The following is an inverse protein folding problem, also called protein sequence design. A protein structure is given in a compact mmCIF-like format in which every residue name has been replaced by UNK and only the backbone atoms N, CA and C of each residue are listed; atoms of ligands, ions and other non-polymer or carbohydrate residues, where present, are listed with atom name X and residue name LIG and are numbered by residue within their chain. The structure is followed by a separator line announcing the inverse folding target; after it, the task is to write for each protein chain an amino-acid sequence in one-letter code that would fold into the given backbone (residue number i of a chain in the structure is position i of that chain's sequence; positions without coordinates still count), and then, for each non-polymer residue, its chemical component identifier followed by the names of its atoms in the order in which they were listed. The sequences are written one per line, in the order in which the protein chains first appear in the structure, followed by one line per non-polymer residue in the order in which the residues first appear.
data_IF_244071289722
#
_entry.id   IF_244071289722
#
_cell.length_a   1.000
_cell.length_b   1.000
_cell.length_c   1.000
_cell.angle_alpha   90.00
_cell.angle_beta   90.00
_cell.angle_gamma   90.00
#
_symmetry.space_group_name_H-M   'P 1'
#
loop_
_entity.id
_entity.type
_entity.pdbx_description
1 polymer ?
#
# COMPACT_ATOMS: atom_id res chain seq x y z
N UNK A 1 55.90 35.64 22.57
CA UNK A 1 55.62 35.67 20.80
C UNK A 1 54.78 34.57 20.66
N UNK A 2 53.74 34.07 21.11
CA UNK A 2 53.03 32.71 21.34
C UNK A 2 52.21 32.94 19.64
N UNK A 3 51.80 31.45 19.42
CA UNK A 3 50.81 30.89 18.94
C UNK A 3 49.88 31.18 18.05
N UNK A 4 49.69 30.77 16.78
CA UNK A 4 49.24 28.85 16.74
C UNK A 4 49.12 29.35 15.21
N UNK A 5 49.51 27.87 14.66
CA UNK A 5 49.29 27.28 13.45
C UNK A 5 47.88 27.19 13.57
N UNK A 6 47.14 27.58 12.41
CA UNK A 6 45.50 27.20 12.64
C UNK A 6 45.61 25.79 11.27
N UNK A 7 45.60 24.59 11.93
CA UNK A 7 45.53 23.78 10.84
C UNK A 7 44.22 23.85 10.93
N UNK A 8 43.74 23.97 9.81
CA UNK A 8 42.37 23.83 9.23
C UNK A 8 42.05 22.12 9.11
N UNK A 9 41.38 21.01 10.11
CA UNK A 9 40.97 20.27 9.95
C UNK A 9 40.03 20.17 9.11
N UNK A 10 40.52 19.73 8.25
CA UNK A 10 39.60 18.55 6.87
C UNK A 10 39.40 17.97 6.81
N UNK A 11 37.91 17.74 7.50
CA UNK A 11 37.28 16.23 7.95
C UNK A 11 37.14 15.62 7.03
N UNK A 12 37.49 14.31 6.95
CA UNK A 12 37.61 13.47 5.64
C UNK A 12 36.82 12.83 5.17
N UNK A 13 36.45 12.49 3.70
CA UNK A 13 35.06 12.74 2.92
C UNK A 13 34.80 10.87 2.93
N UNK A 14 34.55 10.73 4.56
CA UNK A 14 34.34 9.42 3.88
C UNK A 14 32.86 9.28 5.15
N UNK A 15 32.29 10.69 5.73
CA UNK A 15 31.07 10.59 6.12
C UNK A 15 30.13 11.00 5.40
N UNK A 16 29.95 10.70 4.23
CA UNK A 16 29.31 10.94 3.23
C UNK A 16 27.81 9.80 3.10
N UNK A 17 28.38 8.53 3.97
CA UNK A 17 27.59 7.39 4.27
C UNK A 17 27.14 6.55 5.75
N UNK A 18 26.99 8.14 6.46
CA UNK A 18 26.09 7.94 7.57
C UNK A 18 25.15 8.22 7.35
N UNK A 19 24.13 7.70 7.46
CA UNK A 19 22.47 7.48 7.20
C UNK A 19 22.27 8.97 8.45
N UNK A 20 21.29 9.24 8.05
CA UNK A 20 20.95 10.60 9.12
C UNK A 20 19.63 10.76 9.31
N UNK A 21 18.99 9.33 9.15
CA UNK A 21 17.23 9.39 9.42
C UNK A 21 17.24 8.22 10.37
N UNK A 22 16.47 8.64 11.58
CA UNK A 22 15.22 8.48 12.14
C UNK A 22 14.42 8.45 12.81
N UNK A 23 13.66 7.18 12.71
CA UNK A 23 12.37 6.67 12.65
C UNK A 23 11.78 5.82 14.21
N UNK A 24 11.09 6.85 14.81
CA UNK A 24 10.31 6.70 15.90
C UNK A 24 9.11 5.23 16.12
N UNK A 25 8.30 4.86 16.94
CA UNK A 25 6.98 4.13 16.89
C UNK A 25 5.93 4.95 17.04
N UNK A 26 6.21 6.61 17.24
CA UNK A 26 4.73 7.20 16.98
C UNK A 26 4.67 7.95 15.46
N UNK A 27 5.46 7.46 14.64
CA UNK A 27 5.93 7.68 13.43
C UNK A 27 6.06 8.99 12.88
N UNK A 28 7.25 9.52 13.71
CA UNK A 28 7.76 10.83 13.42
C UNK A 28 9.15 10.60 12.89
N UNK A 29 9.73 11.01 11.82
CA UNK A 29 11.08 11.01 11.37
C UNK A 29 11.84 11.93 11.35
N UNK A 30 13.02 11.95 12.15
CA UNK A 30 13.98 12.90 12.19
C UNK A 30 15.15 12.55 11.24
N UNK A 31 15.41 13.94 10.84
CA UNK A 31 16.26 13.88 9.57
C UNK A 31 17.53 14.73 9.14
N UNK A 32 19.05 14.35 9.74
CA UNK A 32 19.62 15.30 10.15
C UNK A 32 20.36 15.00 9.64
N UNK A 33 19.68 15.55 7.97
CA UNK A 33 21.00 16.09 5.99
C UNK A 33 20.09 17.13 6.24
N UNK A 34 20.97 18.23 5.51
CA UNK A 34 21.06 19.22 4.57
C UNK A 34 21.00 18.98 3.36
N UNK A 35 20.51 17.99 2.83
CA UNK A 35 21.00 17.15 1.51
C UNK A 35 19.02 17.51 0.83
N UNK A 36 19.09 18.33 -0.40
CA UNK A 36 18.05 18.87 -0.72
C UNK A 36 17.32 17.18 -1.59
N UNK A 37 18.43 16.69 -2.13
CA UNK A 37 17.36 15.37 -2.29
C UNK A 37 17.11 14.53 -1.79
N UNK A 38 17.79 14.05 -0.46
CA UNK A 38 17.07 13.54 0.62
C UNK A 38 16.04 14.13 1.02
N UNK A 39 15.71 14.81 1.19
CA UNK A 39 14.59 15.57 1.64
C UNK A 39 13.27 15.72 0.48
N UNK A 40 13.78 15.81 -0.68
CA UNK A 40 12.83 15.44 -1.83
C UNK A 40 12.53 14.39 -1.86
N UNK A 41 13.42 13.46 -1.55
CA UNK A 41 12.60 11.81 -1.15
C UNK A 41 12.12 11.66 -0.46
N UNK A 42 12.47 12.28 0.58
CA UNK A 42 11.43 12.24 2.49
C UNK A 42 10.25 12.88 1.71
N UNK A 43 10.29 14.20 1.53
CA UNK A 43 8.74 14.85 0.90
C UNK A 43 7.61 13.88 0.33
N UNK A 44 8.01 13.05 -0.47
CA UNK A 44 7.14 12.35 -1.34
C UNK A 44 5.78 11.30 -0.21
N UNK A 45 7.13 10.45 0.74
CA UNK A 45 6.17 9.63 1.69
C UNK A 45 5.89 10.29 2.95
N UNK A 46 6.46 11.10 3.22
CA UNK A 46 5.97 11.78 4.66
C UNK A 46 5.81 13.41 4.33
N UNK A 47 5.03 13.53 5.60
CA UNK A 47 4.34 15.28 5.81
C UNK A 47 5.87 15.83 6.33
N UNK A 48 6.30 16.78 6.22
CA UNK A 48 7.06 17.40 6.79
C UNK A 48 6.75 19.11 7.33
N UNK A 49 6.83 18.43 9.19
CA UNK A 49 6.42 19.46 9.56
C UNK A 49 7.13 20.82 10.37
N UNK A 50 8.60 20.58 9.99
CA UNK A 50 9.83 21.67 10.48
C UNK A 50 10.58 21.07 9.88
N UNK A 51 11.63 22.49 9.56
CA UNK A 51 12.55 22.33 9.13
C UNK A 51 13.52 23.35 9.74
N UNK A 52 14.59 23.03 10.33
CA UNK A 52 15.71 23.29 10.62
C UNK A 52 17.05 23.14 10.04
N UNK A 53 18.08 24.10 10.42
CA UNK A 53 19.15 24.32 9.24
C UNK A 53 20.15 22.52 9.39
N UNK A 54 20.04 21.82 10.03
CA UNK A 54 20.75 20.60 10.30
C UNK A 54 19.87 19.45 10.43
N UNK A 55 18.19 19.24 10.68
CA UNK A 55 17.61 18.87 10.83
C UNK A 55 16.07 18.90 10.52
N UNK A 56 15.72 17.84 9.66
CA UNK A 56 14.30 18.14 9.32
C UNK A 56 13.32 16.98 10.05
N UNK A 57 12.21 17.40 10.62
CA UNK A 57 10.87 16.78 11.36
C UNK A 57 9.89 16.42 10.42
N UNK A 58 9.70 15.16 10.17
CA UNK A 58 8.09 14.89 9.42
C UNK A 58 7.52 13.85 9.81
N UNK A 59 6.31 12.79 9.62
CA UNK A 59 5.81 12.45 10.13
C UNK A 59 5.04 11.75 8.99
N UNK A 60 4.84 10.03 9.31
CA UNK A 60 4.38 9.14 8.65
C UNK A 60 2.89 9.41 8.45
N UNK A 61 2.52 9.32 8.00
CA UNK A 61 0.63 9.18 7.93
C UNK A 61 0.13 8.47 6.62
N UNK A 62 -1.13 7.91 7.12
CA UNK A 62 -1.67 7.02 6.31
C UNK A 62 -1.45 8.02 4.51
N UNK A 63 -2.23 9.59 5.01
CA UNK A 63 -2.98 10.35 3.52
C UNK A 63 -1.39 10.41 2.81
N UNK A 64 -0.02 10.73 3.60
CA UNK A 64 1.04 10.90 3.02
C UNK A 64 1.84 9.76 1.90
N UNK A 65 1.15 8.53 2.57
CA UNK A 65 2.11 6.93 2.31
C UNK A 65 1.07 6.77 1.22
N UNK A 66 -0.11 6.56 1.47
CA UNK A 66 -1.16 6.98 0.03
C UNK A 66 -0.98 7.65 -1.06
N UNK A 67 -0.21 8.74 -1.23
CA UNK A 67 0.19 9.28 -2.41
C UNK A 67 1.58 9.10 -2.61
N UNK A 68 2.24 8.73 -2.06
CA UNK A 68 2.99 7.75 -2.55
C UNK A 68 2.66 6.53 -3.39
N UNK A 69 2.13 5.89 -3.28
CA UNK A 69 1.65 4.81 -3.14
C UNK A 69 1.00 5.33 -4.94
N UNK A 70 0.14 6.21 -5.13
CA UNK A 70 -0.46 6.77 -5.82
C UNK A 70 0.17 6.96 -7.05
N UNK A 71 1.83 7.52 -6.97
CA UNK A 71 2.36 8.26 -7.60
C UNK A 71 3.45 6.19 -8.65
N UNK A 72 3.03 5.34 -7.72
CA UNK A 72 3.72 4.24 -7.39
C UNK A 72 4.40 3.98 -7.13
N UNK A 73 5.19 4.99 -5.97
CA UNK A 73 6.41 3.69 -5.33
C UNK A 73 5.26 3.20 -4.12
N UNK A 74 6.51 1.63 -4.26
CA UNK A 74 5.87 0.63 -3.33
C UNK A 74 6.04 0.79 -1.39
N UNK A 75 5.51 -0.04 -0.70
CA UNK A 75 5.64 -0.01 0.88
C UNK A 75 7.29 -0.58 0.73
N UNK A 76 7.72 -1.56 -0.18
CA UNK A 76 9.15 -2.41 0.09
C UNK A 76 9.99 -1.15 0.13
N UNK A 77 9.69 -0.34 -1.09
CA UNK A 77 10.57 0.79 -1.79
C UNK A 77 10.96 1.71 -0.59
N UNK A 78 9.75 2.12 0.39
CA UNK A 78 9.86 3.04 1.42
C UNK A 78 10.75 2.90 2.77
N UNK A 79 10.07 1.47 2.72
CA UNK A 79 11.44 0.43 3.79
C UNK A 79 12.52 0.48 3.78
N UNK A 80 12.63 0.33 2.66
CA UNK A 80 14.18 -0.35 2.12
C UNK A 80 15.16 1.32 2.15
N UNK A 81 14.55 2.36 1.62
CA UNK A 81 14.78 3.50 1.98
C UNK A 81 15.42 4.18 2.97
N UNK A 82 14.16 4.05 3.79
CA UNK A 82 14.47 4.18 5.59
C UNK A 82 15.13 3.54 6.25
N UNK A 83 15.85 2.16 5.94
CA UNK A 83 16.19 1.28 6.42
C UNK A 83 17.82 1.52 5.81
N UNK A 84 17.92 2.00 4.35
CA UNK A 84 19.52 2.07 3.72
C UNK A 84 20.06 3.48 3.98
N UNK A 85 18.77 4.71 4.63
CA UNK A 85 19.40 5.84 5.48
C UNK A 85 19.45 5.80 6.55
N UNK A 86 18.98 4.81 7.45
CA UNK A 86 18.92 4.79 9.07
C UNK A 86 20.07 5.13 9.61
N UNK A 87 20.17 5.99 10.99
CA UNK A 87 21.25 6.38 11.44
C UNK A 87 22.23 5.47 12.13
N UNK A 88 23.45 5.41 12.31
CA UNK A 88 24.65 4.34 12.44
C UNK A 88 24.36 3.78 13.50
N UNK A 89 23.71 4.74 14.94
CA UNK A 89 23.29 4.53 16.04
C UNK A 89 22.33 3.90 15.94
N UNK A 90 20.99 3.55 15.25
CA UNK A 90 19.93 2.43 14.92
C UNK A 90 20.76 1.21 14.24
N UNK A 91 21.95 1.20 13.57
CA UNK A 91 22.27 -0.06 13.00
C UNK A 91 22.58 -0.95 14.27
N UNK A 92 23.90 0.06 14.74
CA UNK A 92 24.67 0.00 15.99
C UNK A 92 24.13 -1.10 17.02
N UNK A 93 22.62 -0.14 17.24
CA UNK A 93 22.00 -1.08 18.50
C UNK A 93 20.87 -2.03 18.07
N UNK A 94 20.53 -1.98 16.93
CA UNK A 94 19.26 -2.77 16.54
C UNK A 94 19.65 -3.87 15.60
N UNK A 95 20.68 -3.43 14.52
CA UNK A 95 21.45 -3.94 13.87
C UNK A 95 20.43 -3.29 12.08
N UNK A 96 20.89 -4.12 11.01
CA UNK A 96 20.30 -3.38 9.88
C UNK A 96 18.70 -3.72 9.64
N UNK A 97 17.80 -5.08 10.28
CA UNK A 97 16.65 -5.27 10.88
C UNK A 97 15.68 -4.66 11.39
N UNK A 98 16.41 -3.52 12.66
CA UNK A 98 15.82 -2.93 13.66
C UNK A 98 16.04 -1.87 13.83
N UNK A 99 16.42 -1.26 12.44
CA UNK A 99 16.85 0.15 12.86
C UNK A 99 15.22 1.11 12.49
N UNK A 100 14.48 0.66 11.92
CA UNK A 100 13.14 1.14 11.30
C UNK A 100 11.96 -0.30 12.41
N UNK A 101 11.35 0.87 13.27
CA UNK A 101 10.64 -0.03 14.42
C UNK A 101 9.33 -1.15 13.45
N UNK A 102 9.33 -2.50 13.92
CA UNK A 102 8.47 -3.47 12.84
C UNK A 102 6.91 -2.70 13.03
N UNK A 103 6.83 -1.98 13.94
CA UNK A 103 5.13 -1.76 13.72
C UNK A 103 5.24 -0.51 12.63
N UNK A 104 6.03 0.32 12.78
CA UNK A 104 5.88 1.05 11.63
C UNK A 104 6.60 0.98 9.96
N UNK A 105 7.22 -0.36 9.77
CA UNK A 105 7.15 -1.13 8.37
C UNK A 105 5.63 -1.62 8.18
N UNK A 106 5.25 -2.62 9.10
CA UNK A 106 4.27 -3.50 9.41
C UNK A 106 2.71 -2.06 9.04
N UNK A 107 2.80 -1.17 9.64
CA UNK A 107 2.02 -0.10 9.16
C UNK A 107 2.11 0.25 7.85
N UNK A 108 3.10 0.42 7.24
CA UNK A 108 3.59 0.92 5.94
C UNK A 108 2.67 0.22 4.82
N UNK A 109 3.24 -1.40 5.20
CA UNK A 109 2.45 -2.49 4.15
C UNK A 109 0.79 -2.71 4.06
N UNK A 110 0.12 -1.84 5.25
CA UNK A 110 -1.41 -2.81 5.59
C UNK A 110 -1.89 -1.66 4.93
N UNK A 111 -0.51 -0.01 5.02
CA UNK A 111 -1.66 0.81 4.22
C UNK A 111 -1.70 1.01 2.94
N UNK A 112 -0.28 0.18 2.17
CA UNK A 112 -0.25 -0.33 0.91
C UNK A 112 -1.86 -1.72 1.10
N UNK A 113 -1.73 -2.58 1.07
CA UNK A 113 -2.95 -4.03 1.69
C UNK A 113 -4.19 -3.10 1.51
N UNK A 114 -4.23 -1.74 2.03
CA UNK A 114 -6.18 -1.19 2.21
C UNK A 114 -6.40 -0.99 0.58
N UNK A 115 -5.43 -0.31 -0.13
CA UNK A 115 -5.72 0.01 -1.12
C UNK A 115 -6.32 -1.15 -2.11
N UNK A 116 -5.97 -2.42 -1.79
CA UNK A 116 -6.40 -3.80 -2.22
C UNK A 116 -7.44 -4.21 -1.81
N UNK A 117 -8.20 -3.70 -0.98
CA UNK A 117 -9.29 -4.32 -0.45
C UNK A 117 -10.48 -4.42 -1.33
N UNK A 118 -10.80 -3.70 -2.37
CA UNK A 118 -11.67 -3.63 -3.32
C UNK A 118 -11.28 -4.38 -4.65
N UNK A 119 -11.54 -5.74 -4.85
CA UNK A 119 -11.92 -6.42 -5.86
C UNK A 119 -13.19 -5.82 -7.10
N UNK A 120 -12.98 -5.02 -7.78
CA UNK A 120 -14.22 -5.05 -8.88
C UNK A 120 -13.56 -6.20 -9.88
N UNK A 121 -15.86 -6.85 -10.18
CA UNK A 121 -15.50 -7.53 -11.32
C UNK A 121 -16.98 -7.57 -11.99
N UNK A 122 -16.64 -7.29 -13.30
CA UNK A 122 -18.12 -7.00 -14.40
C UNK A 122 -18.52 -9.00 -13.95
N UNK A 123 -19.96 -8.02 -13.33
CA UNK A 123 -21.44 -9.15 -13.43
C UNK A 123 -22.21 -8.50 -14.07
N UNK A 124 -23.42 -9.79 -14.16
CA UNK A 124 -24.60 -9.68 -14.62
C UNK A 124 -25.33 -9.83 -13.38
N UNK A 125 -26.39 -8.62 -13.50
CA UNK A 125 -27.46 -9.23 -11.84
C UNK A 125 -28.84 -9.54 -13.03
N UNK A 126 -29.32 -11.28 -12.39
CA UNK A 126 -30.41 -11.23 -13.01
C UNK A 126 -31.17 -11.67 -11.83
N UNK A 127 -32.74 -10.77 -11.97
CA UNK A 127 -33.66 -10.28 -11.00
C UNK A 127 -34.68 -10.39 -11.52
N UNK A 128 -36.23 -10.37 -10.84
CA UNK A 128 -37.86 -10.32 -11.47
C UNK A 128 -37.83 -12.01 -12.09
N UNK A 129 -37.49 -12.56 -11.44
CA UNK A 129 -37.96 -14.60 -11.73
C UNK A 129 -39.09 -14.36 -11.50
N UNK A 130 -40.14 -15.20 -12.71
CA UNK A 130 -41.61 -15.35 -12.58
C UNK A 130 -41.93 -16.14 -11.73
N UNK A 131 -40.97 -17.23 -11.33
CA UNK A 131 -40.90 -18.13 -10.25
C UNK A 131 -40.21 -19.10 -9.34
N UNK A 132 -40.17 -19.12 -8.17
CA UNK A 132 -39.21 -20.21 -7.51
C UNK A 132 -38.55 -21.01 -8.36
N UNK A 133 -39.48 -21.84 -9.33
CA UNK A 133 -38.50 -22.85 -9.77
C UNK A 133 -37.28 -22.51 -11.25
N UNK A 134 -38.00 -21.26 -11.87
CA UNK A 134 -36.92 -20.49 -12.27
C UNK A 134 -35.71 -20.09 -11.56
N UNK A 135 -36.00 -19.28 -10.53
CA UNK A 135 -34.62 -18.81 -10.09
C UNK A 135 -33.58 -20.01 -9.54
N UNK A 136 -34.16 -21.10 -9.07
CA UNK A 136 -33.47 -22.07 -8.45
C UNK A 136 -32.82 -22.73 -9.79
N UNK A 137 -33.40 -23.02 -11.22
CA UNK A 137 -32.88 -23.29 -12.05
C UNK A 137 -31.62 -22.58 -12.61
N UNK A 138 -31.97 -21.28 -12.69
CA UNK A 138 -30.02 -20.48 -13.22
C UNK A 138 -29.58 -20.48 -11.81
N UNK A 139 -30.23 -20.33 -10.36
CA UNK A 139 -28.83 -20.41 -9.78
C UNK A 139 -28.09 -22.08 -9.77
N UNK A 140 -28.55 -23.00 -9.69
CA UNK A 140 -27.84 -24.32 -10.14
C UNK A 140 -27.09 -24.41 -11.41
N UNK A 141 -27.76 -23.70 -12.50
CA UNK A 141 -26.59 -23.73 -13.42
C UNK A 141 -25.38 -22.64 -13.12
N UNK A 142 -26.22 -21.94 -12.90
CA UNK A 142 -24.97 -21.11 -12.69
C UNK A 142 -23.68 -21.58 -11.61
N UNK A 143 -24.36 -22.15 -10.62
CA UNK A 143 -23.51 -22.85 -9.58
C UNK A 143 -22.74 -23.92 -10.22
N UNK A 144 -23.15 -24.96 -11.27
CA UNK A 144 -22.54 -26.12 -11.45
C UNK A 144 -21.77 -25.81 -12.84
N UNK A 145 -21.89 -24.79 -13.57
CA UNK A 145 -20.99 -24.01 -14.80
C UNK A 145 -19.97 -22.98 -13.85
N UNK A 146 -19.56 -22.84 -12.77
CA UNK A 146 -18.55 -21.84 -11.88
C UNK A 146 -18.70 -20.47 -12.23
N UNK A 147 -19.20 -20.02 -12.65
CA UNK A 147 -19.82 -18.60 -13.10
C UNK A 147 -21.01 -17.70 -12.21
N UNK A 148 -21.38 -18.34 -11.32
CA UNK A 148 -22.22 -17.54 -9.87
C UNK A 148 -21.22 -16.97 -8.79
N UNK A 149 -20.99 -15.82 -9.02
CA UNK A 149 -20.44 -14.99 -7.79
C UNK A 149 -21.83 -14.70 -7.08
N UNK A 150 -22.68 -14.11 -6.83
CA UNK A 150 -22.92 -14.40 -5.33
C UNK A 150 -25.06 -14.92 -5.96
N UNK A 151 -25.36 -15.24 -4.82
CA UNK A 151 -27.14 -15.08 -5.06
C UNK A 151 -27.38 -15.07 -3.42
N UNK A 152 -28.68 -14.28 -3.21
CA UNK A 152 -29.82 -14.25 -2.61
C UNK A 152 -31.14 -14.66 -2.73
N UNK A 153 -31.34 -15.75 -1.72
CA UNK A 153 -32.77 -16.80 -1.84
C UNK A 153 -33.90 -16.38 -1.68
N UNK A 154 -33.69 -15.01 -0.30
CA UNK A 154 -34.77 -14.32 0.00
C UNK A 154 -35.48 -13.08 -0.75
N UNK A 155 -34.41 -12.34 -1.53
CA UNK A 155 -34.53 -11.21 -2.89
C UNK A 155 -34.46 -11.86 -4.37
N UNK A 156 -34.39 -13.27 -3.82
CA UNK A 156 -34.38 -14.30 -5.52
C UNK A 156 -33.22 -13.61 -6.45
N UNK A 157 -32.10 -13.17 -6.10
CA UNK A 157 -31.12 -12.42 -6.95
C UNK A 157 -30.02 -13.53 -7.57
N UNK A 158 -29.57 -12.98 -8.27
CA UNK A 158 -28.53 -14.01 -8.85
C UNK A 158 -27.56 -13.10 -9.82
N UNK A 159 -26.51 -12.98 -8.88
CA UNK A 159 -25.35 -12.19 -10.32
C UNK A 159 -24.21 -13.18 -10.27
N UNK A 160 -23.73 -12.92 -11.80
CA UNK A 160 -23.10 -14.11 -12.49
C UNK A 160 -21.78 -13.26 -13.06
N UNK A 161 -21.11 -13.94 -13.61
CA UNK A 161 -19.61 -13.40 -14.41
C UNK A 161 -20.09 -12.76 -15.56
N UNK A 162 -19.69 -11.76 -16.29
CA UNK A 162 -19.81 -11.16 -17.26
C UNK A 162 -19.62 -12.31 -18.55
N UNK A 163 -18.39 -12.83 -18.26
CA UNK A 163 -18.37 -13.82 -19.34
C UNK A 163 -19.42 -15.37 -19.04
N UNK A 164 -20.09 -15.45 -18.06
CA UNK A 164 -20.78 -16.30 -17.87
C UNK A 164 -22.66 -15.76 -18.10
N UNK A 165 -22.26 -14.42 -18.46
CA UNK A 165 -23.76 -13.73 -19.21
C UNK A 165 -24.32 -14.41 -20.44
N UNK A 166 -23.45 -14.82 -21.61
CA UNK A 166 -24.36 -16.04 -22.64
C UNK A 166 -24.61 -17.14 -22.56
N UNK A 167 -23.79 -17.98 -21.63
CA UNK A 167 -24.05 -19.27 -21.49
C UNK A 167 -25.46 -19.51 -20.29
N UNK A 168 -25.82 -18.36 -19.42
CA UNK A 168 -26.74 -18.37 -18.90
C UNK A 168 -27.99 -18.05 -19.98
N UNK A 169 -27.71 -17.23 -20.92
CA UNK A 169 -28.97 -16.58 -21.80
C UNK A 169 -29.01 -17.58 -22.86
N UNK A 170 -28.29 -18.64 -23.22
CA UNK A 170 -28.44 -20.35 -23.87
C UNK A 170 -29.22 -20.81 -23.50
N UNK A 171 -28.62 -21.09 -22.14
CA UNK A 171 -29.31 -22.43 -21.54
C UNK A 171 -30.77 -21.77 -20.95
N UNK A 172 -30.93 -20.77 -20.66
CA UNK A 172 -32.68 -20.02 -20.58
C UNK A 172 -33.59 -20.19 -22.04
N UNK A 173 -33.24 -20.15 -23.17
CA UNK A 173 -33.47 -20.01 -24.48
C UNK A 173 -33.73 -21.76 -24.53
N UNK A 174 -32.97 -22.61 -23.89
CA UNK A 174 -33.12 -23.66 -24.26
C UNK A 174 -34.11 -24.02 -23.35
N UNK A 175 -33.94 -23.87 -22.44
CA UNK A 175 -35.00 -24.22 -20.88
C UNK A 175 -36.42 -23.55 -20.95
N UNK A 176 -37.10 -22.66 -22.00
CA UNK A 176 -37.66 -21.99 -22.48
C UNK A 176 -38.56 -22.53 -23.49
N UNK A 177 -38.03 -23.06 -24.57
CA UNK A 177 -38.41 -23.47 -25.35
C UNK A 177 -38.03 -25.15 -25.48
N UNK A 178 -38.11 -25.79 -23.98
CA UNK A 178 -38.45 -27.22 -24.41
C UNK A 178 -39.74 -27.55 -23.39
N UNK A 179 -40.34 -26.03 -22.86
CA UNK A 179 -41.68 -26.47 -21.68
C UNK A 179 -42.67 -25.47 -22.84
#
# INVERSE_FOLDING_TARGET
MDSEETGGCMRPAEEQRSGSIIVETNFRLYAYTSSALQLAILSTFTEMIYRFNDMSVGVLTRESVRRALQVGITASQIISFLRANAHRQCLTTGGALNCLPVTVADQIRLWEDERRRMTFTDATLYSTFEGDPEFVGVRDFSLREGILLWADSDKKLVIVSEEGHERVRAWWKANKAAT
#
